data_IF_185208837683
#
_entry.id   IF_185208837683
#
_cell.length_a   1.000
_cell.length_b   1.000
_cell.length_c   1.000
_cell.angle_alpha   90.00
_cell.angle_beta   90.00
_cell.angle_gamma   90.00
#
_symmetry.space_group_name_H-M   'P 1'
#
loop_
_entity.id
_entity.type
_entity.pdbx_description
1 polymer ?
#
# COMPACT_ATOMS: atom_id res chain seq x y z
N UNK A 1 9.74 -12.77 -14.03
CA UNK A 1 10.58 -11.93 -14.86
C UNK A 1 9.85 -10.25 -14.84
N UNK A 2 10.26 -9.48 -14.40
CA UNK A 2 9.64 -8.23 -14.55
C UNK A 2 10.02 -7.77 -15.88
N UNK A 3 9.47 -7.41 -16.89
CA UNK A 3 9.66 -6.60 -18.14
C UNK A 3 9.62 -5.78 -18.09
N UNK A 4 10.90 -4.92 -18.79
CA UNK A 4 10.67 -3.51 -18.35
C UNK A 4 10.81 -2.34 -19.88
N UNK A 5 9.78 -1.56 -20.10
CA UNK A 5 9.49 -0.83 -21.18
C UNK A 5 9.76 0.54 -20.98
N UNK A 6 10.40 1.01 -21.55
CA UNK A 6 10.65 2.60 -21.52
C UNK A 6 9.67 3.24 -22.23
N UNK A 7 9.24 4.04 -21.43
CA UNK A 7 7.86 5.09 -22.06
C UNK A 7 8.81 6.70 -22.27
N UNK A 8 8.08 7.00 -23.30
CA UNK A 8 8.93 8.26 -23.58
C UNK A 8 8.95 9.32 -22.33
N UNK A 9 8.34 8.93 -21.14
CA UNK A 9 8.01 9.70 -20.15
C UNK A 9 8.34 8.89 -18.38
N UNK A 10 8.65 7.82 -18.79
CA UNK A 10 9.65 7.11 -17.41
C UNK A 10 9.36 5.43 -17.90
N UNK A 11 9.92 4.71 -16.79
CA UNK A 11 10.08 3.31 -16.69
C UNK A 11 8.76 2.43 -16.36
N UNK A 12 8.31 1.68 -16.90
CA UNK A 12 6.81 0.82 -16.73
C UNK A 12 7.73 -0.41 -16.62
N UNK A 13 7.20 -0.94 -15.13
CA UNK A 13 8.03 -2.88 -14.98
C UNK A 13 6.33 -3.38 -14.45
N UNK A 14 6.32 -4.45 -14.82
CA UNK A 14 5.72 -4.96 -14.84
C UNK A 14 5.34 -6.43 -13.50
N UNK A 15 4.92 -6.30 -12.90
CA UNK A 15 4.57 -6.71 -11.75
C UNK A 15 3.29 -8.20 -11.61
N UNK A 16 4.07 -9.27 -11.66
CA UNK A 16 3.46 -10.30 -11.83
C UNK A 16 3.16 -11.03 -9.75
N UNK A 17 1.73 -11.10 -9.73
CA UNK A 17 1.34 -11.41 -8.07
C UNK A 17 0.89 -12.56 -8.21
N UNK A 18 1.43 -13.71 -7.57
CA UNK A 18 0.95 -14.95 -7.13
C UNK A 18 0.47 -15.31 -5.65
N UNK A 19 -0.27 -15.75 -5.05
CA UNK A 19 -1.26 -16.32 -3.96
C UNK A 19 -0.91 -17.99 -3.71
N UNK A 20 -0.89 -18.40 -2.51
CA UNK A 20 -1.07 -19.53 -2.36
C UNK A 20 -1.71 -19.82 -0.80
N UNK A 21 -2.79 -21.03 -0.94
CA UNK A 21 -3.09 -21.13 0.20
C UNK A 21 -2.77 -21.54 1.82
N UNK A 22 -1.37 -22.10 1.29
CA UNK A 22 -0.70 -22.70 2.55
C UNK A 22 0.77 -22.68 2.28
N UNK A 23 2.16 -22.97 2.97
CA UNK A 23 3.11 -23.41 2.84
C UNK A 23 3.89 -23.93 1.78
N UNK A 24 2.87 -25.56 1.85
CA UNK A 24 3.00 -26.71 0.96
C UNK A 24 2.33 -26.50 -0.05
N UNK A 25 1.28 -25.70 -0.54
CA UNK A 25 0.66 -25.28 -1.92
C UNK A 25 1.64 -25.05 -2.86
N UNK A 26 1.52 -25.15 -4.03
CA UNK A 26 2.06 -23.94 -5.46
C UNK A 26 1.64 -23.19 -5.37
N UNK A 27 2.36 -22.22 -5.56
CA UNK A 27 1.71 -20.45 -6.35
C UNK A 27 0.83 -20.50 -7.45
N UNK A 28 -0.31 -19.72 -7.39
CA UNK A 28 -1.12 -19.61 -8.24
C UNK A 28 -0.71 -18.12 -8.50
N UNK A 29 -1.07 -17.73 -9.95
CA UNK A 29 -0.78 -16.73 -10.41
C UNK A 29 -2.42 -15.71 -10.11
N UNK A 30 -2.22 -14.62 -9.24
CA UNK A 30 -2.88 -14.03 -8.82
C UNK A 30 -3.48 -12.68 -10.11
N UNK A 31 -2.74 -12.21 -9.88
CA UNK A 31 -2.43 -10.48 -11.12
C UNK A 31 -1.44 -10.01 -11.59
N UNK A 32 -1.56 -9.48 -12.19
CA UNK A 32 -0.28 -8.27 -12.86
C UNK A 32 -0.83 -6.84 -12.76
N UNK A 33 0.41 -6.51 -11.87
CA UNK A 33 0.38 -5.00 -11.91
C UNK A 33 1.38 -4.19 -12.88
N UNK A 34 1.25 -2.98 -13.12
CA UNK A 34 2.16 -2.09 -14.00
C UNK A 34 2.30 -0.95 -12.88
N UNK A 35 3.68 -1.06 -12.81
CA UNK A 35 4.88 0.35 -11.81
C UNK A 35 4.85 1.63 -12.49
N UNK A 36 4.42 2.33 -13.02
CA UNK A 36 5.08 3.38 -13.76
C UNK A 36 5.91 4.39 -12.40
N UNK A 37 7.00 4.41 -13.08
CA UNK A 37 8.29 5.29 -12.27
C UNK A 37 8.49 6.87 -13.45
N UNK A 38 7.55 7.80 -13.12
CA UNK A 38 7.48 8.72 -13.86
C UNK A 38 7.65 10.29 -12.69
N UNK A 39 8.48 10.51 -12.79
CA UNK A 39 8.95 11.77 -11.63
C UNK A 39 7.91 12.83 -12.85
N UNK A 40 7.14 13.44 -11.22
CA UNK A 40 7.47 13.07 -9.83
C UNK A 40 6.65 12.21 -9.01
N UNK A 41 6.10 11.37 -9.66
CA UNK A 41 4.96 10.59 -8.99
C UNK A 41 5.36 9.11 -9.14
N UNK A 42 5.28 8.72 -8.59
CA UNK A 42 5.43 6.81 -8.20
C UNK A 42 3.80 6.08 -8.49
N UNK A 43 3.58 5.50 -9.70
CA UNK A 43 1.92 5.43 -10.16
C UNK A 43 2.15 3.83 -10.10
N UNK A 44 1.18 2.93 -9.20
CA UNK A 44 1.11 1.60 -9.92
C UNK A 44 -0.35 1.46 -10.34
N UNK A 45 -0.86 0.46 -10.99
CA UNK A 45 -1.70 0.49 -11.63
C UNK A 45 -2.15 -0.90 -11.34
N UNK A 46 -3.32 -0.68 -10.43
CA UNK A 46 -3.86 -2.23 -9.99
C UNK A 46 -4.80 -2.57 -10.47
N UNK A 47 -4.79 -3.49 -11.16
CA UNK A 47 -6.08 -3.92 -12.23
C UNK A 47 -6.31 -2.95 -13.16
N UNK A 48 -7.41 -1.98 -13.32
CA UNK A 48 -7.52 -0.59 -13.96
C UNK A 48 -7.87 0.54 -13.50
N UNK A 49 -7.34 0.69 -11.95
CA UNK A 49 -7.25 1.39 -10.93
C UNK A 49 -6.08 2.13 -10.85
N UNK A 50 -5.57 3.43 -11.66
CA UNK A 50 -4.13 4.39 -11.57
C UNK A 50 -4.02 5.06 -9.86
N UNK A 51 -3.18 4.40 -9.40
CA UNK A 51 -2.97 4.83 -7.80
C UNK A 51 -1.44 5.60 -7.54
N UNK A 52 -1.47 6.86 -7.39
CA UNK A 52 -0.21 7.51 -7.29
C UNK A 52 0.31 6.83 -5.06
N UNK A 53 1.69 6.37 -5.65
CA UNK A 53 1.59 5.41 -4.18
C UNK A 53 2.76 6.62 -3.35
N UNK A 54 3.66 7.34 -4.07
CA UNK A 54 4.81 8.22 -3.87
C UNK A 54 4.62 9.38 -4.61
N UNK A 55 4.76 10.66 -4.03
CA UNK A 55 5.04 12.13 -4.69
C UNK A 55 6.58 12.67 -4.28
N UNK A 56 7.41 12.43 -5.24
CA UNK A 56 9.14 12.62 -5.12
C UNK A 56 8.79 14.35 -5.55
N UNK A 57 9.88 14.87 -4.56
CA UNK A 57 10.36 14.58 -3.73
C UNK A 57 10.02 13.76 -2.22
N UNK A 58 10.36 12.79 -2.11
CA UNK A 58 9.57 12.57 -0.65
C UNK A 58 10.34 13.01 0.55
N UNK A 59 9.70 14.01 0.93
CA UNK A 59 10.01 14.38 2.33
C UNK A 59 8.90 14.42 3.40
N UNK A 60 8.74 14.56 4.57
CA UNK A 60 8.44 14.38 5.71
C UNK A 60 7.03 15.21 5.84
N UNK A 61 6.01 14.95 6.21
CA UNK A 61 4.99 16.36 5.97
C UNK A 61 4.23 16.15 4.41
N UNK A 62 5.06 15.86 3.26
CA UNK A 62 4.20 16.20 1.93
C UNK A 62 2.85 14.78 1.68
N UNK A 63 2.39 15.98 1.57
CA UNK A 63 0.99 15.58 1.33
C UNK A 63 0.24 15.42 -0.68
N UNK A 64 -0.35 14.35 -0.86
CA UNK A 64 -1.13 14.64 -2.09
C UNK A 64 -2.11 13.18 -2.57
N UNK A 65 -3.17 13.12 -3.19
CA UNK A 65 -4.42 13.12 -3.52
C UNK A 65 -3.74 11.40 -4.64
N UNK A 66 -3.68 10.55 -3.60
CA UNK A 66 -3.78 9.24 -4.03
C UNK A 66 -4.53 8.50 -5.35
N UNK A 67 -4.94 9.32 -5.12
CA UNK A 67 -6.34 9.22 -6.34
C UNK A 67 -6.37 10.09 -7.35
N UNK A 68 -5.19 10.82 -7.81
CA UNK A 68 -5.03 11.85 -8.76
C UNK A 68 -5.67 11.51 -10.14
N UNK A 69 -5.42 10.13 -10.11
CA UNK A 69 -5.71 10.08 -11.56
C UNK A 69 -6.43 8.50 -11.88
N UNK A 70 -7.81 8.58 -10.92
CA UNK A 70 -8.59 7.56 -10.37
C UNK A 70 -9.92 8.70 -10.25
N UNK A 71 -11.50 7.42 -10.58
CA UNK A 71 -11.94 8.30 -10.17
C UNK A 71 -13.00 7.95 -8.37
N UNK A 72 -12.14 7.33 -7.56
CA UNK A 72 -12.65 7.00 -6.70
C UNK A 72 -12.80 7.94 -5.52
N UNK A 73 -12.49 9.86 -5.56
CA UNK A 73 -12.25 10.66 -4.79
C UNK A 73 -11.48 10.74 -4.25
N UNK A 74 -11.28 11.97 -3.73
CA UNK A 74 -10.00 12.36 -3.16
C UNK A 74 -9.26 11.63 -2.17
N UNK A 75 -8.39 11.12 -1.74
CA UNK A 75 -7.79 10.47 -0.88
C UNK A 75 -6.33 10.62 -0.45
N UNK A 76 -6.20 11.52 0.46
CA UNK A 76 -4.75 11.87 1.12
C UNK A 76 -3.70 11.73 1.44
N UNK A 77 -2.88 11.05 0.72
CA UNK A 77 -1.43 10.38 1.55
C UNK A 77 -1.01 11.79 2.04
N UNK A 78 0.23 10.80 2.93
CA UNK A 78 1.30 11.56 3.78
C UNK A 78 2.62 10.78 3.74
N UNK A 79 3.58 11.61 3.06
CA UNK A 79 5.35 10.70 3.93
C UNK A 79 4.84 10.87 5.68
N UNK A 80 5.07 10.11 6.56
CA UNK A 80 4.80 10.00 7.63
C UNK A 80 6.48 10.54 8.69
N UNK A 81 7.47 9.37 7.79
CA UNK A 81 8.89 9.05 8.08
C UNK A 81 9.46 8.76 6.62
N UNK A 82 10.54 9.53 6.71
CA UNK A 82 12.02 8.96 5.55
C UNK A 82 13.69 8.60 6.81
N UNK A 83 14.21 7.62 6.11
CA UNK A 83 14.94 7.33 6.66
C UNK A 83 15.21 6.76 8.46
N UNK A 84 13.74 5.73 7.96
CA UNK A 84 13.86 4.93 9.71
C UNK A 84 14.18 3.82 9.14
N UNK A 85 14.31 2.90 10.21
CA UNK A 85 15.11 1.69 10.21
C UNK A 85 13.69 0.89 10.46
N UNK A 86 13.50 -0.11 9.00
CA UNK A 86 12.38 -0.76 9.42
C UNK A 86 13.15 -2.62 9.11
N UNK A 87 12.02 -3.43 10.02
CA UNK A 87 12.28 -5.10 9.77
C UNK A 87 11.75 -5.40 9.05
N UNK A 88 11.97 -6.43 8.06
CA UNK A 88 10.88 -7.15 7.04
C UNK A 88 10.96 -8.49 7.57
N UNK A 89 10.71 -9.21 8.67
CA UNK A 89 11.20 -10.07 9.05
C UNK A 89 12.70 -10.16 9.44
N UNK A 90 13.39 -10.90 8.73
CA UNK A 90 14.98 -10.95 9.09
C UNK A 90 16.12 -10.37 8.18
N UNK A 91 14.93 -9.61 6.99
CA UNK A 91 15.33 -8.62 6.46
C UNK A 91 15.35 -6.94 7.02
N UNK A 92 16.87 -6.47 7.24
CA UNK A 92 16.96 -5.15 7.68
C UNK A 92 16.58 -3.87 6.49
N UNK A 93 16.20 -3.04 6.62
CA UNK A 93 16.17 -1.54 6.04
C UNK A 93 16.29 -0.07 6.66
N UNK A 94 17.76 0.02 6.39
CA UNK A 94 17.82 1.25 7.75
C UNK A 94 17.79 2.32 7.31
N UNK A 95 17.42 2.81 5.63
CA UNK A 95 16.70 4.38 5.42
C UNK A 95 15.28 4.11 4.54
N UNK A 96 14.20 3.51 5.16
CA UNK A 96 12.88 3.21 4.44
C UNK A 96 12.18 4.44 4.60
N UNK A 97 11.34 4.65 3.52
CA UNK A 97 9.93 5.60 3.63
C UNK A 97 8.65 5.23 4.04
N UNK A 98 8.19 6.11 4.75
CA UNK A 98 6.89 5.52 5.46
C UNK A 98 5.78 6.41 4.99
N UNK A 99 4.51 5.52 3.89
CA UNK A 99 3.64 6.75 3.33
C UNK A 99 2.22 6.37 4.29
N UNK A 100 1.63 7.05 5.03
CA UNK A 100 0.16 6.94 5.56
C UNK A 100 -1.31 7.56 4.62
N UNK A 101 -1.60 6.30 4.08
CA UNK A 101 -2.73 6.89 3.42
C UNK A 101 -4.42 7.06 4.19
N UNK A 102 -3.99 6.81 5.29
CA UNK A 102 -5.13 7.16 6.46
C UNK A 102 -4.66 6.74 7.85
N UNK A 103 -4.91 7.20 9.29
CA UNK A 103 -4.79 7.29 10.19
C UNK A 103 -6.18 7.47 11.37
N UNK A 104 -6.88 7.33 10.34
CA UNK A 104 -8.80 7.26 11.51
C UNK A 104 -8.72 6.49 12.10
N UNK A 105 -9.12 6.77 13.74
CA UNK A 105 -9.26 5.82 14.73
C UNK A 105 -11.06 6.09 14.83
N UNK A 106 -11.65 5.76 14.47
CA UNK A 106 -13.06 5.95 14.62
C UNK A 106 -13.25 4.39 15.16
N UNK A 107 -13.42 4.11 16.24
CA UNK A 107 -13.63 2.82 16.65
C UNK A 107 -15.38 1.99 16.93
N UNK A 108 -16.10 3.23 16.61
CA UNK A 108 -17.76 3.28 16.75
C UNK A 108 -18.28 3.43 15.14
N UNK A 109 -17.99 3.77 14.26
CA UNK A 109 -18.50 3.59 13.19
C UNK A 109 -17.63 3.34 12.32
N UNK A 110 -16.02 3.92 11.31
CA UNK A 110 -15.49 2.99 10.70
C UNK A 110 -13.99 3.78 10.74
N UNK A 111 -12.99 2.62 11.45
CA UNK A 111 -11.69 2.48 11.57
C UNK A 111 -10.97 2.51 10.17
N UNK A 112 -10.18 3.28 9.94
CA UNK A 112 -8.96 3.20 8.82
C UNK A 112 -7.68 3.62 9.26
N UNK A 113 -7.41 2.50 8.95
CA UNK A 113 -5.88 2.55 9.87
C UNK A 113 -5.14 2.13 7.99
N UNK A 114 -4.38 2.76 7.38
CA UNK A 114 -3.52 2.44 6.05
C UNK A 114 -2.20 2.83 5.76
N UNK A 115 -1.28 1.68 5.91
CA UNK A 115 -0.08 2.33 6.22
C UNK A 115 1.46 1.69 5.46
N UNK A 116 1.79 1.94 4.06
CA UNK A 116 3.04 1.42 3.11
C UNK A 116 4.01 2.15 3.49
N UNK A 117 4.90 0.91 3.61
CA UNK A 117 6.27 1.24 4.24
C UNK A 117 7.14 0.97 2.67
N UNK A 118 8.37 1.78 2.01
CA UNK A 118 9.15 1.81 1.25
C UNK A 118 10.60 1.67 1.08
N UNK A 119 11.22 0.68 0.81
CA UNK A 119 13.16 0.84 0.43
C UNK A 119 13.80 1.18 -0.47
N UNK A 120 14.17 2.55 -0.59
CA UNK A 120 15.14 2.60 -1.95
C UNK A 120 15.55 1.76 -2.22
N UNK A 121 15.82 1.48 -3.51
CA UNK A 121 16.21 0.12 -4.78
C UNK A 121 15.39 -0.84 -4.89
N UNK A 122 14.80 -0.81 -3.65
CA UNK A 122 13.75 -2.73 -3.30
C UNK A 122 12.40 -1.92 -4.02
N UNK A 123 12.02 -1.00 -3.30
CA UNK A 123 10.46 -0.56 -3.72
C UNK A 123 9.46 -1.12 -2.26
N UNK A 124 8.51 -1.38 -2.01
CA UNK A 124 7.42 -2.07 -1.01
C UNK A 124 7.83 -2.88 -0.59
N UNK A 125 8.15 -2.45 1.27
CA UNK A 125 8.40 -3.23 1.76
C UNK A 125 7.65 -4.13 3.12
N UNK A 126 6.14 -3.19 3.19
CA UNK A 126 5.70 -3.80 3.67
C UNK A 126 4.59 -2.96 3.44
N UNK A 127 3.19 -3.70 3.75
CA UNK A 127 1.76 -3.42 3.05
C UNK A 127 1.00 -3.41 4.75
N UNK A 128 -0.34 -2.87 5.20
CA UNK A 128 -0.88 -2.71 6.23
C UNK A 128 -1.87 -1.89 5.74
N UNK A 129 -2.96 -2.52 6.18
CA UNK A 129 -4.85 -2.13 5.45
C UNK A 129 -5.37 -2.65 6.64
N UNK A 130 -5.79 -1.95 7.41
CA UNK A 130 -7.19 -1.90 8.44
C UNK A 130 -8.41 -1.04 7.81
N UNK A 131 -9.23 -1.58 7.50
CA UNK A 131 -10.68 -0.78 7.26
C UNK A 131 -11.56 -1.43 7.48
N UNK A 132 -12.18 -0.87 8.65
CA UNK A 132 -13.65 -1.64 9.34
C UNK A 132 -14.38 -0.70 9.59
N UNK A 133 -15.85 -1.35 9.27
CA UNK A 133 -17.39 -0.53 9.59
C UNK A 133 -17.61 -1.28 10.82
N UNK A 134 -18.27 -0.41 11.45
CA UNK A 134 -18.49 -1.44 13.33
C UNK A 134 -20.74 -1.03 13.00
N UNK A 135 -20.97 -1.98 13.72
CA UNK A 135 -22.21 -1.71 13.78
C UNK A 135 -22.84 -0.89 15.00
N UNK A 136 -23.61 0.30 14.10
CA UNK A 136 -24.39 1.43 14.71
C UNK A 136 -25.67 1.53 14.68
N UNK A 137 -26.34 0.24 14.20
CA UNK A 137 -27.53 -0.10 14.22
C UNK A 137 -28.30 0.07 15.01
N UNK A 138 -27.93 -0.84 15.98
CA UNK A 138 -28.53 -2.11 17.19
C UNK A 138 -27.76 -1.28 18.24
N UNK A 139 -28.47 -0.67 19.25
CA UNK A 139 -28.51 0.20 20.61
C UNK A 139 -27.14 -0.71 21.44
N UNK A 140 -27.37 -2.06 21.12
CA UNK A 140 -26.80 -2.96 21.92
C UNK A 140 -25.41 -3.37 21.24
N UNK A 141 -25.22 -2.86 20.28
CA UNK A 141 -23.66 -3.60 19.42
C UNK A 141 -23.22 -2.07 19.32
N UNK A 142 -23.56 -1.05 19.49
CA UNK A 142 -23.14 0.71 19.29
C UNK A 142 -22.16 0.49 20.21
N UNK A 143 -20.61 1.02 19.71
CA UNK A 143 -19.50 1.40 20.56
C UNK A 143 -19.48 0.13 21.25
N UNK A 144 -19.36 -1.06 21.15
CA UNK A 144 -18.45 -2.15 21.56
C UNK A 144 -17.90 -2.92 20.63
N UNK A 145 -17.59 -2.55 18.76
CA UNK A 145 -16.76 -2.52 18.43
C UNK A 145 -16.82 -3.75 17.62
N UNK A 146 -17.96 -4.51 17.39
CA UNK A 146 -18.67 -5.14 16.56
C UNK A 146 -18.69 -5.48 14.98
N UNK A 147 -18.02 -5.55 14.24
CA UNK A 147 -17.52 -5.30 13.12
C UNK A 147 -18.64 -5.90 12.09
N UNK A 148 -19.20 -4.86 11.78
CA UNK A 148 -19.95 -5.86 10.86
C UNK A 148 -19.55 -6.08 9.00
N UNK A 149 -18.19 -5.52 8.53
CA UNK A 149 -17.59 -5.75 7.36
C UNK A 149 -15.93 -5.02 7.52
N UNK A 150 -15.47 -5.21 6.22
CA UNK A 150 -14.09 -4.50 6.38
C UNK A 150 -12.96 -5.78 5.84
N UNK A 151 -12.05 -5.17 5.60
CA UNK A 151 -10.55 -5.80 5.27
C UNK A 151 -9.70 -5.60 6.74
N UNK A 152 -8.64 -6.65 6.60
CA UNK A 152 -7.97 -6.60 8.07
C UNK A 152 -6.64 -7.22 6.69
N UNK A 153 -5.45 -6.40 6.41
CA UNK A 153 -4.88 -6.84 5.42
C UNK A 153 -2.92 -6.48 5.44
N UNK A 154 -2.24 -7.70 5.57
CA UNK A 154 -1.03 -7.27 5.90
C UNK A 154 0.07 -7.98 5.28
N UNK A 155 0.47 -7.20 4.39
CA UNK A 155 1.78 -7.91 3.57
C UNK A 155 3.39 -7.52 3.90
N UNK A 156 3.98 -8.12 3.79
CA UNK A 156 5.47 -8.18 4.59
C UNK A 156 6.55 -8.89 3.05
N UNK A 157 7.57 -8.06 2.87
CA UNK A 157 8.49 -8.67 2.14
C UNK A 157 9.27 -9.77 2.78
N UNK A 158 9.60 -11.02 2.37
CA UNK A 158 10.20 -12.07 2.80
C UNK A 158 11.58 -12.57 1.90
N UNK A 159 11.98 -12.07 0.53
CA UNK A 159 13.02 -12.23 -0.07
C UNK A 159 12.79 -11.03 -1.22
N UNK A 160 14.17 -10.76 -1.41
CA UNK A 160 14.69 -9.84 -2.74
C UNK A 160 15.82 -9.79 -3.58
N UNK A 161 16.00 -9.75 -4.43
CA UNK A 161 17.24 -9.97 -5.56
C UNK A 161 17.37 -8.77 -6.46
N UNK A 162 19.13 -9.00 -6.91
CA UNK A 162 19.22 -8.08 -8.16
C UNK A 162 19.13 -8.74 -9.46
#
# INVERSE_FOLDING_TARGET
MVDSIISANGVAYVMHQSTRPSSAADWMYADTWTVYKQYPRLIIKEGNTDFVKIAFPATTGRTWNGNEYNDMGADEYEVTSINATYNAGDLNFPDALVVTQSNNEDYIVFLDQRTEVYAPGVGLIQKNTTQLRYCTIDPNCVGQQQVLDGIVYSQTLKEYGY
#
